data_IF_755835053025
#
_entry.id   IF_755835053025
#
_cell.length_a   1.000
_cell.length_b   1.000
_cell.length_c   1.000
_cell.angle_alpha   90.00
_cell.angle_beta   90.00
_cell.angle_gamma   90.00
#
_symmetry.space_group_name_H-M   'P 1'
#
loop_
_entity.id
_entity.type
_entity.pdbx_description
1 polymer ?
#
# COMPACT_ATOMS: atom_id res chain seq x y z
N UNK A 1 21.87 28.30 59.76
CA UNK A 1 21.67 26.80 59.85
C UNK A 1 20.36 26.88 58.64
N UNK A 2 19.74 28.03 58.73
CA UNK A 2 18.23 28.12 57.67
C UNK A 2 18.54 28.72 56.51
N UNK A 3 19.70 28.90 55.85
CA UNK A 3 19.95 28.55 54.32
C UNK A 3 20.67 27.84 53.67
N UNK A 4 21.26 26.63 54.53
CA UNK A 4 21.49 25.35 54.04
C UNK A 4 20.42 24.15 53.88
N UNK A 5 19.85 24.64 54.55
CA UNK A 5 18.21 23.72 54.66
C UNK A 5 17.34 23.75 53.02
N UNK A 6 17.52 25.17 52.54
CA UNK A 6 16.89 25.28 51.30
C UNK A 6 17.90 24.67 50.00
N UNK A 7 18.77 24.58 49.93
CA UNK A 7 19.74 23.89 49.27
C UNK A 7 19.10 22.45 49.37
N UNK A 8 18.89 21.91 50.56
CA UNK A 8 18.53 20.25 50.01
C UNK A 8 17.12 20.09 49.65
N UNK A 9 16.64 21.21 50.10
CA UNK A 9 14.97 21.18 49.48
C UNK A 9 15.30 21.21 47.76
N UNK A 10 15.83 21.62 47.44
CA UNK A 10 16.30 22.50 45.71
C UNK A 10 16.44 21.01 45.11
N UNK A 11 17.74 20.49 45.61
CA UNK A 11 18.14 18.62 45.32
C UNK A 11 17.57 17.33 45.04
N UNK A 12 16.33 17.64 45.55
CA UNK A 12 15.46 16.57 45.89
C UNK A 12 14.23 16.88 44.93
N UNK A 13 14.16 18.06 43.86
CA UNK A 13 13.57 17.94 42.92
C UNK A 13 13.25 17.61 41.55
N UNK A 14 14.93 17.09 41.40
CA UNK A 14 15.11 16.17 40.17
C UNK A 14 14.75 14.68 40.13
N UNK A 15 13.95 14.33 40.27
CA UNK A 15 13.23 12.98 39.66
C UNK A 15 12.91 13.51 38.38
N UNK A 16 13.55 13.03 37.39
CA UNK A 16 13.88 12.39 36.35
C UNK A 16 13.18 11.78 35.76
N UNK A 17 11.84 11.69 35.74
CA UNK A 17 10.23 11.76 34.95
C UNK A 17 11.20 11.15 33.81
N UNK A 18 12.26 9.94 33.69
CA UNK A 18 12.56 9.24 32.44
C UNK A 18 10.60 8.33 32.24
N UNK A 19 10.21 9.51 31.68
CA UNK A 19 8.83 8.79 30.93
C UNK A 19 9.43 7.67 30.91
N UNK A 20 9.28 6.54 31.15
CA UNK A 20 8.91 5.29 29.93
C UNK A 20 8.17 5.53 29.12
N UNK A 21 8.71 5.60 28.04
CA UNK A 21 8.27 6.19 26.51
C UNK A 21 8.18 4.75 25.89
N UNK A 22 7.18 3.64 26.73
CA UNK A 22 7.02 2.21 25.44
C UNK A 22 7.26 2.83 24.21
N UNK A 23 8.00 2.24 23.16
CA UNK A 23 8.30 2.09 21.86
C UNK A 23 7.17 2.09 21.44
N UNK A 24 6.24 3.37 20.78
CA UNK A 24 5.31 3.16 19.39
C UNK A 24 4.99 1.93 19.10
N UNK A 25 6.11 1.41 18.47
CA UNK A 25 6.17 0.49 17.36
C UNK A 25 7.92 -0.54 17.49
N UNK A 26 7.30 -1.43 17.29
CA UNK A 26 8.98 -2.25 17.28
C UNK A 26 8.82 -3.06 15.74
N UNK A 27 9.81 -3.26 14.68
CA UNK A 27 9.97 -3.95 13.95
C UNK A 27 10.92 -5.34 14.41
N UNK A 28 10.68 -6.27 13.35
CA UNK A 28 11.01 -7.13 13.35
C UNK A 28 11.29 -7.60 11.82
N UNK A 29 12.29 -8.67 12.22
CA UNK A 29 13.16 -8.92 10.49
C UNK A 29 12.27 -10.76 10.48
N UNK A 30 12.68 -11.30 9.36
CA UNK A 30 11.74 -13.07 9.15
C UNK A 30 12.33 -13.38 10.24
N UNK A 31 13.25 -13.32 11.30
CA UNK A 31 13.81 -14.71 12.12
C UNK A 31 13.29 -14.11 13.73
N UNK A 32 12.59 -13.15 13.41
CA UNK A 32 11.52 -12.45 14.79
C UNK A 32 12.49 -11.57 15.58
N UNK A 33 13.93 -11.34 15.00
CA UNK A 33 14.25 -10.36 16.02
C UNK A 33 14.11 -9.25 15.62
N UNK A 34 14.58 -8.38 17.04
CA UNK A 34 13.95 -6.89 16.87
C UNK A 34 15.04 -6.20 15.76
N UNK A 35 14.73 -5.12 14.97
CA UNK A 35 15.49 -4.68 14.32
C UNK A 35 15.08 -3.13 14.55
N UNK A 36 15.68 -1.98 14.20
CA UNK A 36 15.88 -0.26 13.80
C UNK A 36 14.88 -0.20 12.71
N UNK A 37 14.38 1.19 12.63
CA UNK A 37 13.90 1.49 11.04
C UNK A 37 14.61 1.54 10.59
N UNK A 38 15.72 2.26 10.57
CA UNK A 38 16.96 2.78 10.20
C UNK A 38 17.44 1.68 9.60
N UNK A 39 17.60 0.36 9.81
CA UNK A 39 18.04 -0.76 9.06
C UNK A 39 17.09 -1.47 8.24
N UNK A 40 16.06 -1.81 8.56
CA UNK A 40 15.19 -2.11 8.00
C UNK A 40 15.00 -1.00 6.71
N UNK A 41 14.79 0.70 6.70
CA UNK A 41 14.64 1.58 5.49
C UNK A 41 16.14 1.15 5.10
N UNK A 42 17.21 0.98 5.21
CA UNK A 42 18.66 1.32 4.41
C UNK A 42 18.57 -0.42 3.40
N UNK A 43 17.96 -1.67 4.59
CA UNK A 43 17.49 -2.73 3.40
C UNK A 43 16.33 -2.40 1.94
N UNK A 44 15.33 -1.76 2.72
CA UNK A 44 14.29 -1.47 1.83
C UNK A 44 14.95 -0.77 0.40
N UNK A 45 15.85 0.23 0.31
CA UNK A 45 16.55 0.90 -0.74
C UNK A 45 17.86 0.02 -1.55
N UNK A 46 18.16 -1.26 -0.80
CA UNK A 46 18.65 -2.34 -2.21
C UNK A 46 17.50 -2.94 -3.12
N UNK A 47 16.58 -3.07 -2.43
CA UNK A 47 15.69 -4.00 -3.12
C UNK A 47 14.88 -2.64 -3.95
N UNK A 48 14.53 -3.37 -6.08
CA UNK A 48 14.20 -2.70 -6.48
C UNK A 48 12.36 -2.09 -6.34
N UNK A 49 11.91 -3.55 -5.86
CA UNK A 49 10.39 -3.33 -5.73
C UNK A 49 10.29 -3.78 -4.01
N UNK A 50 9.81 -3.05 -3.49
CA UNK A 50 9.65 -2.73 -1.55
C UNK A 50 7.69 -2.53 -1.43
N UNK A 51 7.29 -3.98 -0.85
CA UNK A 51 5.64 -4.02 -0.80
C UNK A 51 5.43 -3.18 1.03
N UNK A 52 5.20 -2.54 1.11
CA UNK A 52 4.70 -1.74 2.42
C UNK A 52 2.82 -2.70 3.37
N UNK A 53 2.81 -3.38 3.49
CA UNK A 53 1.48 -4.16 3.82
C UNK A 53 1.04 -3.36 5.26
N UNK A 54 0.05 -3.17 4.96
CA UNK A 54 -0.82 -2.11 6.33
C UNK A 54 -1.95 -2.64 6.93
N UNK A 55 -2.77 -2.21 7.84
CA UNK A 55 -4.11 -1.97 8.54
C UNK A 55 -4.81 -1.11 7.93
N UNK A 56 -5.66 -0.82 7.05
CA UNK A 56 -5.74 0.41 6.32
C UNK A 56 -6.35 1.77 7.24
N UNK A 57 -6.93 1.41 8.56
CA UNK A 57 -6.75 2.47 9.66
C UNK A 57 -6.25 2.53 10.87
N UNK A 58 -4.63 1.89 10.44
CA UNK A 58 -3.52 2.16 11.23
C UNK A 58 -2.63 3.69 11.09
N UNK A 59 -2.88 4.65 11.72
CA UNK A 59 -2.33 5.75 11.98
C UNK A 59 -0.41 5.87 11.59
N UNK A 60 -0.03 5.00 12.90
CA UNK A 60 1.33 4.73 12.70
C UNK A 60 1.63 3.59 11.89
N UNK A 61 0.64 3.06 11.36
CA UNK A 61 1.68 2.17 10.13
C UNK A 61 1.47 3.65 8.61
N UNK A 62 0.83 4.42 8.45
CA UNK A 62 0.72 5.60 7.60
C UNK A 62 1.38 6.59 8.04
N UNK A 63 2.11 6.85 8.81
CA UNK A 63 3.29 7.87 9.27
C UNK A 63 4.39 6.70 9.31
N UNK A 64 4.51 5.11 9.50
CA UNK A 64 5.37 4.64 9.29
C UNK A 64 5.38 4.85 7.31
N UNK A 65 4.64 4.59 6.53
CA UNK A 65 5.23 4.39 5.23
C UNK A 65 5.35 5.68 4.36
N UNK A 66 5.16 7.19 5.01
CA UNK A 66 5.48 8.37 5.14
C UNK A 66 7.24 8.58 5.12
N UNK A 67 7.35 7.62 6.42
CA UNK A 67 8.74 8.14 6.90
C UNK A 67 9.46 6.69 6.32
N UNK A 68 9.29 5.99 5.65
CA UNK A 68 9.93 4.68 4.58
C UNK A 68 10.43 5.39 2.89
N UNK A 69 8.83 6.22 2.66
CA UNK A 69 9.34 7.05 1.53
C UNK A 69 10.18 7.88 1.45
N UNK A 70 9.96 8.98 2.62
CA UNK A 70 11.28 9.42 2.77
C UNK A 70 13.03 8.80 2.66
N UNK A 71 13.08 8.16 3.46
CA UNK A 71 14.51 7.77 3.76
C UNK A 71 14.81 6.87 2.20
N UNK A 72 14.00 6.39 1.73
CA UNK A 72 14.14 5.61 -0.10
C UNK A 72 14.33 6.71 -0.95
N UNK A 73 14.06 7.90 -0.86
CA UNK A 73 13.66 8.80 -2.10
C UNK A 73 15.34 9.74 -1.87
N UNK A 74 15.86 9.60 -0.25
CA UNK A 74 17.23 10.50 -0.05
C UNK A 74 18.04 9.27 -0.88
N UNK A 75 17.86 7.89 -1.50
CA UNK A 75 18.77 7.31 -1.88
C UNK A 75 18.66 6.97 -3.21
N UNK A 76 17.34 6.91 -3.34
CA UNK A 76 16.23 6.68 -4.51
C UNK A 76 16.13 8.15 -5.86
N UNK A 77 16.88 8.58 -6.74
CA UNK A 77 16.51 9.55 -7.16
C UNK A 77 15.26 9.84 -8.01
N UNK A 78 15.40 8.48 -8.86
CA UNK A 78 14.03 7.88 -9.31
C UNK A 78 13.07 6.69 -9.30
N UNK A 79 12.32 7.14 -8.43
CA UNK A 79 11.42 6.04 -7.19
C UNK A 79 10.11 6.34 -8.06
N UNK A 80 9.57 5.31 -7.52
CA UNK A 80 7.67 5.55 -7.90
C UNK A 80 7.12 5.25 -6.91
N UNK A 81 6.24 5.43 -6.62
CA UNK A 81 5.17 5.74 -5.38
C UNK A 81 3.73 5.03 -5.68
N UNK A 82 3.17 3.72 -5.67
CA UNK A 82 2.29 3.24 -5.90
C UNK A 82 1.36 2.81 -5.01
N UNK A 83 -0.06 2.88 -4.95
CA UNK A 83 -0.87 2.56 -4.24
C UNK A 83 -1.78 1.41 -4.26
N UNK A 84 -2.94 0.36 -3.33
CA UNK A 84 -4.02 0.36 -3.38
C UNK A 84 -5.20 1.49 -2.98
N UNK A 85 -4.64 2.71 -2.53
CA UNK A 85 -5.45 3.31 -2.41
C UNK A 85 -6.56 4.30 -3.32
N UNK A 86 -5.74 3.98 -4.44
CA UNK A 86 -6.17 4.87 -5.71
C UNK A 86 -6.53 4.09 -6.67
N UNK A 87 -7.32 4.13 -7.40
CA UNK A 87 -7.91 3.09 -8.56
C UNK A 87 -7.34 3.52 -9.91
N UNK A 88 -7.28 2.46 -10.82
CA UNK A 88 -6.28 2.96 -12.28
C UNK A 88 -6.83 3.70 -13.10
N UNK A 89 -8.17 4.18 -12.63
CA UNK A 89 -9.10 5.11 -13.43
C UNK A 89 -8.97 6.95 -12.88
N UNK A 90 -8.76 7.18 -11.68
CA UNK A 90 -7.70 8.13 -10.97
C UNK A 90 -6.53 8.58 -11.81
N UNK A 91 -5.55 7.72 -12.20
CA UNK A 91 -4.76 8.41 -12.30
C UNK A 91 -4.33 9.27 -13.37
N UNK A 92 -5.44 10.08 -14.18
CA UNK A 92 -5.32 11.17 -15.40
C UNK A 92 -5.80 12.18 -14.05
N UNK A 93 -6.26 12.46 -13.46
CA UNK A 93 -6.79 13.34 -11.87
C UNK A 93 -5.55 13.16 -11.24
N UNK A 94 -4.80 12.44 -10.90
CA UNK A 94 -3.75 12.64 -9.98
C UNK A 94 -2.37 13.01 -11.04
N UNK A 95 -1.93 12.78 -12.60
CA UNK A 95 -1.32 13.33 -13.45
C UNK A 95 -1.44 14.43 -13.30
N UNK A 96 -2.93 15.02 -13.72
CA UNK A 96 -3.08 16.79 -13.34
C UNK A 96 -3.05 17.68 -12.31
N UNK A 97 -3.29 17.05 -11.39
CA UNK A 97 -2.96 17.43 -10.45
C UNK A 97 -1.53 17.83 -9.88
N UNK A 98 -0.67 16.81 -10.00
CA UNK A 98 0.97 16.87 -10.08
C UNK A 98 1.34 17.53 -10.63
N UNK A 99 0.53 17.75 -11.87
CA UNK A 99 1.93 18.97 -13.54
C UNK A 99 1.04 19.83 -12.52
N UNK A 100 -0.07 20.34 -11.88
CA UNK A 100 -0.22 21.59 -11.07
C UNK A 100 -1.24 22.20 -12.04
N UNK A 101 -2.10 21.20 -12.88
CA UNK A 101 -2.81 21.86 -13.91
C UNK A 101 -4.35 22.05 -13.26
N UNK A 102 -4.58 21.34 -12.19
CA UNK A 102 -5.53 21.25 -11.39
C UNK A 102 -5.65 21.90 -9.72
N UNK A 103 -6.66 22.30 -9.07
CA UNK A 103 -6.13 22.80 -7.43
C UNK A 103 -6.10 21.20 -6.90
N UNK A 104 -5.97 21.50 -5.33
CA UNK A 104 -6.10 20.37 -4.08
C UNK A 104 -7.62 20.29 -4.15
N UNK A 105 -8.58 21.21 -3.57
CA UNK A 105 -9.69 21.10 -3.69
C UNK A 105 -10.46 20.25 -4.96
N UNK A 106 -9.95 20.65 -6.32
CA UNK A 106 -10.67 19.82 -7.27
C UNK A 106 -9.90 18.85 -7.77
N UNK A 107 -9.17 18.22 -7.12
CA UNK A 107 -8.36 16.98 -7.16
C UNK A 107 -9.24 16.20 -6.08
N UNK A 108 -9.37 16.51 -4.89
CA UNK A 108 -9.84 15.82 -3.47
C UNK A 108 -11.40 15.96 -3.95
N UNK A 109 -12.43 16.26 -5.27
CA UNK A 109 -13.52 16.89 -5.21
C UNK A 109 -13.73 15.41 -6.36
N UNK A 110 -12.55 15.73 -7.15
CA UNK A 110 -12.89 14.77 -8.56
C UNK A 110 -12.52 13.50 -8.24
N UNK A 111 -11.13 12.89 -7.36
CA UNK A 111 -10.79 11.32 -6.95
C UNK A 111 -11.42 10.72 -6.29
N UNK A 112 -11.55 9.70 -6.15
CA UNK A 112 -12.08 8.32 -5.77
C UNK A 112 -11.54 8.49 -4.38
N UNK A 113 -11.66 9.28 -3.25
CA UNK A 113 -10.59 9.08 -2.48
C UNK A 113 -11.43 7.92 -0.80
N UNK A 114 -10.71 7.65 -0.18
CA UNK A 114 -11.31 6.66 1.05
C UNK A 114 -11.43 7.93 2.32
N UNK A 115 -12.18 7.78 3.12
CA UNK A 115 -12.69 8.18 4.02
C UNK A 115 -11.41 8.82 4.97
N UNK A 116 -10.54 8.17 5.20
CA UNK A 116 -9.48 8.40 5.83
C UNK A 116 -8.26 8.78 5.26
N UNK A 117 -8.67 9.40 3.79
CA UNK A 117 -7.42 9.38 3.01
C UNK A 117 -6.81 11.07 3.60
N UNK A 118 -7.35 11.83 4.13
CA UNK A 118 -7.31 13.32 4.98
C UNK A 118 -6.01 13.03 5.50
N UNK A 119 -6.12 12.05 6.54
CA UNK A 119 -5.24 12.08 7.63
C UNK A 119 -4.24 11.02 7.37
N UNK A 120 -4.47 9.76 6.30
CA UNK A 120 -3.67 8.55 6.20
C UNK A 120 -2.69 8.58 4.95
N UNK A 121 -3.92 8.70 4.21
CA UNK A 121 -2.92 9.18 2.62
C UNK A 121 -2.48 9.81 1.78
N UNK A 122 -2.94 11.16 2.40
CA UNK A 122 -2.80 12.50 1.50
C UNK A 122 -1.33 13.26 2.02
N UNK A 123 -0.48 12.76 3.38
CA UNK A 123 0.61 13.35 3.61
C UNK A 123 2.08 12.34 2.16
N UNK A 124 1.38 10.96 2.39
CA UNK A 124 2.19 10.69 0.94
C UNK A 124 2.31 10.99 0.02
N UNK A 125 0.84 11.59 -0.56
CA UNK A 125 0.88 12.10 -1.91
C UNK A 125 1.42 13.49 -1.90
N UNK A 126 0.98 14.10 -1.13
CA UNK A 126 1.89 16.05 -0.92
C UNK A 126 3.01 15.61 -1.24
N UNK A 127 3.85 14.52 -0.64
CA UNK A 127 5.34 14.42 -0.51
C UNK A 127 5.59 14.13 -1.69
N UNK A 128 5.15 13.19 -2.60
CA UNK A 128 5.11 12.90 -3.84
C UNK A 128 4.98 13.68 -4.93
N UNK A 129 4.14 14.66 -4.89
CA UNK A 129 4.09 15.83 -5.73
C UNK A 129 5.06 16.72 -5.41
N UNK A 130 5.37 17.51 -4.45
CA UNK A 130 6.35 17.78 -3.94
C UNK A 130 7.68 18.16 -3.91
N UNK A 131 8.11 16.72 -4.47
CA UNK A 131 9.60 15.95 -4.82
C UNK A 131 9.51 15.49 -5.81
N UNK A 132 8.32 15.57 -6.92
CA UNK A 132 8.37 15.07 -8.49
C UNK A 132 8.65 13.53 -8.26
N UNK A 133 8.41 12.36 -7.41
CA UNK A 133 7.99 11.05 -7.28
C UNK A 133 6.76 10.79 -7.78
N UNK A 134 6.84 10.30 -9.46
CA UNK A 134 5.84 9.70 -10.13
C UNK A 134 5.07 9.14 -9.30
N UNK A 135 3.46 8.72 -9.30
CA UNK A 135 2.55 7.86 -8.70
C UNK A 135 1.38 7.33 -9.65
N UNK A 136 1.50 5.92 -8.86
CA UNK A 136 0.46 4.88 -9.70
C UNK A 136 -0.48 4.62 -8.95
N UNK A 137 -1.42 5.09 -9.30
CA UNK A 137 -2.56 4.46 -8.88
C UNK A 137 -3.17 2.85 -9.81
N UNK A 138 -2.45 1.94 -8.57
CA UNK A 138 -2.32 0.58 -8.72
C UNK A 138 -3.62 -0.35 -8.91
N UNK A 139 -4.73 -0.13 -8.22
CA UNK A 139 -5.84 -1.16 -8.00
C UNK A 139 -7.02 -0.55 -9.27
N UNK A 140 -7.77 -2.00 -9.12
CA UNK A 140 -8.95 -2.17 -9.87
C UNK A 140 -9.95 -0.51 -9.82
N UNK A 141 -10.83 -0.56 -10.58
CA UNK A 141 -11.83 0.41 -10.59
C UNK A 141 -13.10 -0.37 -9.34
N UNK A 142 -13.23 -0.31 -8.46
CA UNK A 142 -14.47 -0.98 -7.37
C UNK A 142 -15.66 -1.37 -8.17
N UNK A 143 -16.27 -1.12 -9.09
CA UNK A 143 -17.10 -1.01 -10.25
C UNK A 143 -16.73 -2.47 -10.43
N UNK A 144 -15.47 -2.57 -10.85
CA UNK A 144 -15.37 -4.12 -11.81
C UNK A 144 -14.93 -5.30 -11.25
N UNK A 145 -14.27 -4.90 -9.51
CA UNK A 145 -14.64 -6.12 -8.44
C UNK A 145 -15.32 -6.65 -8.30
N UNK A 146 -16.61 -5.63 -8.10
CA UNK A 146 -17.84 -5.59 -7.71
C UNK A 146 -19.22 -6.52 -8.69
N UNK A 147 -18.73 -6.73 -10.11
CA UNK A 147 -18.95 -7.23 -10.90
C UNK A 147 -18.48 -8.68 -11.16
N UNK A 148 -17.61 -8.92 -10.35
CA UNK A 148 -16.51 -10.03 -9.77
C UNK A 148 -17.06 -10.87 -8.79
N UNK A 149 -17.39 -10.11 -7.94
CA UNK A 149 -18.09 -10.42 -6.84
C UNK A 149 -19.55 -10.96 -7.08
N UNK A 150 -20.35 -10.59 -8.14
CA UNK A 150 -21.39 -10.85 -7.79
C UNK A 150 -21.32 -11.90 -9.38
N UNK A 151 -20.71 -12.02 -10.88
CA UNK A 151 -20.97 -12.79 -11.83
C UNK A 151 -19.41 -14.03 -11.75
N UNK A 152 -18.77 -13.41 -11.23
CA UNK A 152 -17.39 -14.25 -11.17
C UNK A 152 -16.50 -13.28 -12.58
N UNK A 153 -15.21 -14.24 -12.75
CA UNK A 153 -14.26 -13.61 -13.67
C UNK A 153 -15.18 -13.17 -14.99
N UNK A 154 -15.83 -14.13 -15.48
CA UNK A 154 -16.26 -14.35 -16.66
C UNK A 154 -17.35 -12.86 -16.84
N UNK A 155 -18.06 -12.53 -15.89
CA UNK A 155 -18.44 -11.41 -16.13
C UNK A 155 -17.62 -9.50 -16.25
N UNK A 156 -16.41 -10.04 -16.17
CA UNK A 156 -15.31 -8.79 -17.60
C UNK A 156 -15.26 -9.11 -18.89
N UNK A 157 -15.70 -10.16 -19.49
CA UNK A 157 -15.70 -10.21 -20.47
C UNK A 157 -16.32 -9.46 -21.29
N UNK A 158 -17.61 -8.96 -20.49
CA UNK A 158 -18.57 -8.36 -21.24
C UNK A 158 -18.01 -6.98 -20.99
N UNK A 159 -17.30 -6.49 -20.71
CA UNK A 159 -16.45 -5.01 -20.70
C UNK A 159 -15.96 -4.58 -21.64
N UNK A 160 -16.71 -3.19 -22.43
CA UNK A 160 -15.95 -2.77 -23.13
C UNK A 160 -14.36 -2.54 -23.43
N UNK A 161 -13.61 -2.56 -24.81
CA UNK A 161 -12.57 -2.44 -24.35
C UNK A 161 -12.09 -1.20 -23.89
N UNK A 162 -12.26 -0.11 -23.80
CA UNK A 162 -11.99 0.72 -22.90
C UNK A 162 -11.90 0.62 -21.12
N UNK A 163 -12.80 0.01 -20.86
CA UNK A 163 -13.35 -0.73 -19.43
C UNK A 163 -12.25 -1.39 -18.86
N UNK A 164 -11.59 -2.18 -20.01
CA UNK A 164 -10.41 -3.55 -20.19
C UNK A 164 -9.13 -2.70 -19.86
N UNK A 165 -8.93 -1.25 -20.38
CA UNK A 165 -7.86 -0.90 -20.29
C UNK A 165 -7.16 -0.23 -18.37
N UNK A 166 -8.54 -0.67 -17.55
CA UNK A 166 -8.05 -0.33 -15.85
C UNK A 166 -7.87 -1.58 -15.34
N UNK A 167 -7.97 -2.94 -15.99
CA UNK A 167 -8.12 -4.21 -15.21
C UNK A 167 -6.70 -4.73 -16.13
N UNK A 168 -6.39 -5.60 -15.07
CA UNK A 168 -5.22 -6.95 -15.65
C UNK A 168 -5.85 -7.21 -16.80
N UNK A 169 -4.75 -7.67 -17.97
CA UNK A 169 -4.78 -8.35 -19.45
C UNK A 169 -5.73 -10.08 -19.02
N UNK A 170 -6.80 -10.48 -19.32
CA UNK A 170 -7.54 -11.47 -19.18
C UNK A 170 -7.27 -12.98 -20.10
N UNK A 171 -7.59 -14.03 -19.99
CA UNK A 171 -8.28 -14.34 -18.67
C UNK A 171 -6.83 -14.38 -17.56
N UNK A 172 -7.21 -14.10 -16.57
CA UNK A 172 -6.33 -14.44 -15.02
C UNK A 172 -6.66 -15.58 -14.58
N UNK A 173 -5.54 -16.35 -13.97
CA UNK A 173 -6.03 -17.82 -13.70
C UNK A 173 -5.93 -17.20 -12.19
N UNK A 174 -6.82 -17.57 -11.63
CA UNK A 174 -7.00 -18.00 -9.59
C UNK A 174 -6.59 -19.46 -9.47
N UNK A 175 -5.52 -19.57 -8.80
CA UNK A 175 -5.19 -20.78 -7.37
C UNK A 175 -5.85 -20.29 -6.25
N UNK A 176 -7.31 -20.90 -5.90
CA UNK A 176 -8.19 -20.81 -4.89
C UNK A 176 -7.94 -21.75 -3.48
N UNK A 177 -6.36 -22.85 -4.12
CA UNK A 177 -5.72 -23.14 -3.08
C UNK A 177 -4.87 -22.62 -2.41
N UNK A 178 -4.92 -21.28 -2.55
CA UNK A 178 -3.52 -20.50 -1.91
C UNK A 178 -4.30 -20.56 -1.07
N UNK A 179 -3.26 -20.43 0.11
CA UNK A 179 -3.42 -20.05 1.79
C UNK A 179 -4.01 -19.08 2.41
N UNK A 180 -3.72 -17.99 1.22
CA UNK A 180 -4.77 -16.76 1.75
C UNK A 180 -5.34 -16.58 1.29
N UNK A 181 -6.24 -16.93 0.42
CA UNK A 181 -7.31 -17.32 -0.06
C UNK A 181 -8.46 -18.03 0.36
N UNK A 182 -7.70 -19.17 1.00
CA UNK A 182 -8.29 -20.17 2.01
C UNK A 182 -8.51 -19.52 3.17
N UNK A 183 -7.68 -18.69 4.15
CA UNK A 183 -7.93 -17.80 4.90
C UNK A 183 -9.39 -17.06 4.94
N UNK A 184 -8.83 -16.15 4.01
CA UNK A 184 -10.19 -15.33 3.38
C UNK A 184 -11.58 -16.14 3.32
N UNK A 185 -11.71 -17.32 2.91
CA UNK A 185 -12.98 -17.72 2.13
C UNK A 185 -13.15 -18.24 3.68
N UNK A 186 -12.59 -18.51 4.68
CA UNK A 186 -12.75 -18.68 6.44
C UNK A 186 -13.09 -17.51 7.29
N UNK A 187 -12.57 -16.57 7.29
CA UNK A 187 -12.92 -15.54 7.70
C UNK A 187 -14.27 -14.58 6.91
N UNK A 188 -14.72 -14.95 6.00
CA UNK A 188 -16.56 -14.92 5.48
C UNK A 188 -17.61 -15.84 5.79
N UNK A 189 -16.50 -16.72 6.43
CA UNK A 189 -18.08 -17.98 6.99
C UNK A 189 -19.31 -17.18 7.36
N UNK A 190 -20.45 -17.02 6.76
CA UNK A 190 -21.72 -16.59 6.95
C UNK A 190 -22.51 -15.73 6.72
N UNK A 191 -21.10 -15.35 5.24
CA UNK A 191 -22.02 -14.20 4.55
C UNK A 191 -23.00 -15.05 2.92
N UNK A 192 -23.90 -14.43 2.75
CA UNK A 192 -24.97 -14.82 1.64
C UNK A 192 -24.24 -14.81 0.38
N UNK A 193 -22.74 -14.02 0.14
CA UNK A 193 -22.22 -14.03 -0.96
C UNK A 193 -21.45 -15.46 -1.41
N UNK A 194 -21.31 -15.56 -3.04
CA UNK A 194 -20.62 -16.52 -3.26
C UNK A 194 -18.96 -17.08 -3.05
N UNK A 195 -18.76 -17.49 -2.69
CA UNK A 195 -17.06 -17.29 -1.63
C UNK A 195 -16.53 -17.59 -3.07
N UNK A 196 -16.24 -18.49 -4.04
CA UNK A 196 -15.27 -18.12 -4.87
C UNK A 196 -15.29 -16.76 -5.78
N UNK A 197 -16.37 -15.93 -6.23
CA UNK A 197 -16.81 -15.02 -6.54
C UNK A 197 -16.15 -13.76 -5.65
N UNK A 198 -16.00 -13.68 -4.61
CA UNK A 198 -14.87 -12.88 -3.54
C UNK A 198 -13.96 -13.23 -3.89
N UNK A 199 -13.51 -14.56 -3.50
CA UNK A 199 -11.76 -14.85 -4.07
C UNK A 199 -11.22 -14.24 -5.30
N UNK A 200 -11.99 -14.58 -6.44
CA UNK A 200 -12.26 -13.87 -7.65
C UNK A 200 -11.69 -12.35 -8.00
N UNK A 201 -12.97 -11.75 -7.11
CA UNK A 201 -12.65 -11.05 -6.64
C UNK A 201 -11.47 -9.71 -6.41
N UNK A 202 -11.23 -10.44 -5.28
CA UNK A 202 -9.61 -10.60 -4.52
C UNK A 202 -8.31 -10.28 -5.36
N UNK A 203 -8.36 -11.49 -6.36
CA UNK A 203 -7.07 -11.99 -7.06
C UNK A 203 -7.26 -11.11 -8.21
N UNK A 204 -8.58 -10.58 -8.54
CA UNK A 204 -8.60 -9.44 -10.00
C UNK A 204 -7.59 -8.25 -9.40
N UNK A 205 -8.34 -8.25 -8.18
CA UNK A 205 -7.67 -7.04 -7.69
C UNK A 205 -5.57 -6.99 -7.30
N UNK A 206 -5.55 -8.01 -7.08
CA UNK A 206 -4.04 -8.33 -7.15
C UNK A 206 -2.85 -8.37 -8.61
N UNK A 207 -4.34 -9.21 -9.69
CA UNK A 207 -3.66 -9.36 -10.85
C UNK A 207 -3.46 -7.61 -11.07
N UNK A 208 -4.79 -6.55 -11.25
CA UNK A 208 -4.33 -5.39 -11.93
C UNK A 208 -3.27 -4.34 -11.15
N UNK A 209 -2.96 -4.87 -9.74
CA UNK A 209 -2.09 -4.00 -8.66
C UNK A 209 -0.58 -4.49 -9.48
N UNK A 210 -0.60 -5.87 -9.65
CA UNK A 210 0.52 -6.63 -10.07
C UNK A 210 1.02 -5.76 -11.83
N UNK A 211 -0.08 -5.88 -12.45
CA UNK A 211 0.11 -5.27 -13.50
C UNK A 211 0.53 -3.98 -13.71
N UNK A 212 -0.11 -2.91 -12.92
CA UNK A 212 0.50 -1.50 -12.55
C UNK A 212 1.95 -1.02 -12.59
N UNK A 213 2.28 -2.41 -11.83
CA UNK A 213 3.39 -1.81 -12.33
C UNK A 213 5.02 -2.84 -12.84
N UNK A 214 4.17 -3.30 -13.75
CA UNK A 214 4.65 -4.17 -14.97
C UNK A 214 5.63 -3.13 -16.16
N UNK A 215 5.43 -1.75 -16.13
CA UNK A 215 6.03 -1.20 -16.84
C UNK A 215 7.33 -0.52 -16.23
N UNK A 216 7.07 0.00 -14.87
CA UNK A 216 8.09 0.60 -13.87
C UNK A 216 9.34 -0.26 -13.62
N UNK A 217 8.80 -1.73 -12.64
CA UNK A 217 9.58 -2.69 -13.19
C UNK A 217 10.38 -2.99 -14.56
N UNK A 218 9.79 -3.39 -15.77
CA UNK A 218 11.15 -3.22 -16.79
C UNK A 218 11.56 -2.12 -17.06
N UNK A 219 11.35 -0.83 -16.71
CA UNK A 219 12.32 0.20 -16.45
C UNK A 219 13.40 0.07 -15.67
N UNK A 220 13.35 -1.00 -14.78
CA UNK A 220 14.73 -0.85 -13.62
C UNK A 220 14.53 0.37 -11.90
N UNK A 221 12.89 0.79 -12.50
CA UNK A 221 12.69 1.98 -11.74
C UNK A 221 12.46 1.03 -9.95
N UNK A 222 13.19 1.81 -8.66
CA UNK A 222 12.73 1.83 -7.55
C UNK A 222 11.35 1.88 -7.49
N UNK A 223 10.51 1.26 -6.89
CA UNK A 223 9.20 1.17 -6.40
C UNK A 223 8.54 1.24 -4.85
N UNK A 224 8.14 1.76 -4.41
CA UNK A 224 7.70 1.67 -2.57
C UNK A 224 5.94 1.59 -3.02
N UNK A 225 5.59 0.04 -2.69
CA UNK A 225 4.01 -0.18 -3.05
C UNK A 225 3.49 0.12 -1.56
N UNK A 226 2.61 0.63 -1.41
CA UNK A 226 1.32 0.98 -0.13
C UNK A 226 0.14 0.47 -0.50
N UNK A 227 0.14 -1.47 0.29
CA UNK A 227 -1.49 -2.45 0.12
C UNK A 227 -1.36 -2.54 1.43
N UNK A 228 -3.05 -3.00 1.61
CA UNK A 228 -3.66 -3.93 2.74
C UNK A 228 -2.66 -5.16 2.78
N UNK A 229 -2.33 -5.69 4.23
CA UNK A 229 -1.42 -6.43 4.14
C UNK A 229 -1.74 -8.27 3.66
N UNK A 230 -3.03 -7.96 3.00
CA UNK A 230 -3.60 -9.32 2.81
C UNK A 230 -3.06 -9.57 1.35
N UNK A 231 -2.45 -8.55 0.56
CA UNK A 231 -2.23 -8.25 -0.92
C UNK A 231 -0.44 -8.74 -0.87
N UNK A 232 0.00 -8.71 0.13
CA UNK A 232 1.39 -8.84 0.01
C UNK A 232 1.98 -9.88 0.89
N UNK A 233 0.87 -10.48 1.95
CA UNK A 233 1.91 -10.99 2.85
C UNK A 233 2.35 -12.69 2.96
N UNK A 234 2.95 -13.48 3.02
CA UNK A 234 3.71 -14.66 2.42
C UNK A 234 3.90 -14.58 1.43
N UNK A 235 4.27 -13.97 0.26
CA UNK A 235 4.97 -13.29 -0.79
C UNK A 235 3.42 -14.13 -1.68
N UNK A 236 2.23 -14.02 -1.22
CA UNK A 236 1.17 -14.19 -2.24
C UNK A 236 0.53 -12.97 -3.01
N UNK A 237 -0.84 -13.24 -2.98
CA UNK A 237 -1.62 -11.89 -3.43
C UNK A 237 -0.78 -11.60 -5.10
N UNK A 238 -0.68 -9.97 -4.97
CA UNK A 238 0.20 -9.07 -6.09
C UNK A 238 1.00 -9.76 -6.00
N UNK A 239 2.61 -10.32 -5.43
CA UNK A 239 3.46 -10.80 -5.67
C UNK A 239 3.47 -11.47 -6.54
N UNK A 240 2.54 -13.12 -6.09
CA UNK A 240 2.66 -14.45 -7.16
C UNK A 240 2.10 -13.68 -8.35
N UNK A 241 1.09 -12.61 -8.61
CA UNK A 241 0.83 -12.33 -10.19
C UNK A 241 2.15 -11.49 -11.03
N UNK A 242 3.16 -10.96 -10.21
CA UNK A 242 3.99 -10.30 -10.61
C UNK A 242 5.58 -11.22 -11.21
N UNK A 243 4.93 -12.58 -10.44
CA UNK A 243 6.56 -13.55 -10.47
C UNK A 243 6.00 -14.60 -11.63
N UNK A 244 7.10 -15.02 -12.64
CA UNK A 244 6.93 -16.04 -13.27
C UNK A 244 6.13 -17.58 -12.80
N UNK A 245 5.32 -18.12 -13.50
CA UNK A 245 4.58 -18.96 -12.86
C UNK A 245 2.85 -19.29 -12.95
N UNK A 246 2.19 -20.49 -12.80
CA UNK A 246 0.64 -20.42 -13.50
C UNK A 246 -0.40 -19.31 -13.25
N UNK A 247 0.24 -18.70 -12.08
CA UNK A 247 -0.49 -16.89 -12.17
C UNK A 247 -0.11 -16.02 -12.43
N UNK A 248 0.98 -16.25 -13.63
CA UNK A 248 1.72 -15.26 -13.91
C UNK A 248 0.79 -14.27 -15.08
N UNK A 249 1.08 -12.68 -14.93
CA UNK A 249 0.18 -12.51 -16.00
C UNK A 249 1.10 -12.40 -17.22
N UNK A 250 0.14 -12.74 -18.91
CA UNK A 250 1.00 -12.47 -19.81
C UNK A 250 1.09 -11.01 -19.97
N UNK A 251 2.00 -10.32 -19.35
CA UNK A 251 2.42 -8.81 -19.87
C UNK A 251 3.34 -8.56 -21.34
N UNK A 252 2.86 -8.08 -22.33
CA UNK A 252 3.22 -7.73 -23.35
C UNK A 252 5.44 -7.60 -23.21
#
# INVERSE_FOLDING_TARGET
MIKILYAFLLSSFISFSAYSQTAAFKIFDKEGRAVRFEAMAQIATQHQLVFFGELHNNGLAHWLQLRLLKEMHLVKDRMVLASEFFERDDQLTIDEWFAGRITDRNFEAEAKLWNNYQTDYKPLMLFAKSNGIPFIASNIPRKYASIVSREGLEGLETLSNEAKKFIAPLPVTVDKDLPGYKAMADMMHGSTMNMDFMVEAQAIKDATMAYSLFEPIQKGLPILHINGSYHSNNYEGIVLFGTSGKNSLNCP
#
